data_IF_331466701747
#
_entry.id   IF_331466701747
#
_cell.length_a   1.000
_cell.length_b   1.000
_cell.length_c   1.000
_cell.angle_alpha   90.00
_cell.angle_beta   90.00
_cell.angle_gamma   90.00
#
_symmetry.space_group_name_H-M   'P 1'
#
loop_
_entity.id
_entity.type
_entity.pdbx_description
1 polymer ?
#
# COMPACT_ATOMS: atom_id res chain seq x y z
N UNK A 1 20.27 25.81 -21.14
CA UNK A 1 20.19 23.99 -21.28
C UNK A 1 20.49 24.02 -19.87
N UNK A 2 19.29 23.36 -19.37
CA UNK A 2 19.43 22.87 -17.48
C UNK A 2 20.23 21.60 -17.69
N UNK A 3 21.33 21.09 -17.19
CA UNK A 3 21.67 19.64 -16.84
C UNK A 3 21.69 19.26 -15.90
N UNK A 4 19.99 18.98 -15.09
CA UNK A 4 19.76 18.13 -14.36
C UNK A 4 18.38 17.88 -14.92
N UNK A 5 18.27 16.33 -14.68
CA UNK A 5 17.23 15.66 -14.52
C UNK A 5 16.27 15.89 -14.05
N UNK A 6 14.99 16.91 -14.11
CA UNK A 6 13.99 16.93 -12.86
C UNK A 6 13.73 15.57 -12.23
N UNK A 7 14.14 15.93 -11.06
CA UNK A 7 13.42 14.55 -10.05
C UNK A 7 11.92 14.51 -10.26
N UNK A 8 11.22 13.02 -9.91
CA UNK A 8 10.04 12.66 -10.54
C UNK A 8 9.07 13.20 -9.10
N UNK A 9 9.80 13.61 -8.34
CA UNK A 9 8.69 14.24 -7.04
C UNK A 9 6.97 14.94 -7.87
N UNK A 10 7.40 15.40 -8.73
CA UNK A 10 5.94 16.49 -9.41
C UNK A 10 4.98 15.68 -10.28
N UNK A 11 5.72 14.38 -10.56
CA UNK A 11 5.25 13.37 -11.76
C UNK A 11 4.40 12.39 -10.52
N UNK A 12 4.98 12.36 -9.40
CA UNK A 12 4.09 11.65 -8.14
C UNK A 12 3.13 12.52 -7.51
N UNK A 13 3.23 13.53 -7.22
CA UNK A 13 2.04 14.49 -6.63
C UNK A 13 0.91 14.51 -7.60
N UNK A 14 1.46 14.74 -8.49
CA UNK A 14 0.15 14.33 -9.93
C UNK A 14 -0.24 12.98 -10.21
N UNK A 15 0.42 12.14 -9.88
CA UNK A 15 0.09 10.60 -10.12
C UNK A 15 -1.14 10.69 -8.97
N UNK A 16 -0.67 10.98 -7.48
CA UNK A 16 -1.87 11.09 -6.59
C UNK A 16 -2.86 11.64 -7.01
N UNK A 17 -2.76 12.82 -7.61
CA UNK A 17 -4.10 13.96 -7.30
C UNK A 17 -5.03 13.66 -8.41
N UNK A 18 -4.28 13.46 -9.77
CA UNK A 18 -5.21 13.17 -10.87
C UNK A 18 -5.77 11.88 -11.37
N UNK A 19 -4.88 10.92 -10.93
CA UNK A 19 -5.18 9.57 -11.08
C UNK A 19 -4.19 8.94 -12.09
N UNK A 20 -3.80 9.49 -13.65
CA UNK A 20 -3.49 9.13 -14.35
C UNK A 20 -2.06 9.93 -15.11
N UNK A 21 -1.31 9.58 -15.39
CA UNK A 21 0.07 9.77 -15.97
C UNK A 21 0.64 9.57 -17.37
N UNK A 22 0.98 10.10 -18.39
CA UNK A 22 0.74 9.39 -19.83
C UNK A 22 2.01 8.25 -19.73
N UNK A 23 1.83 7.52 -20.68
CA UNK A 23 2.71 6.02 -20.80
C UNK A 23 4.50 6.58 -20.62
N UNK A 24 4.79 7.21 -21.63
CA UNK A 24 6.32 7.88 -21.41
C UNK A 24 6.43 8.84 -19.96
N UNK A 25 5.46 9.25 -18.85
CA UNK A 25 5.49 9.87 -17.57
C UNK A 25 5.61 8.24 -16.64
N UNK A 26 4.77 7.23 -17.02
CA UNK A 26 4.68 6.32 -16.33
C UNK A 26 6.66 5.75 -16.19
N UNK A 27 6.81 5.15 -17.52
CA UNK A 27 8.19 4.59 -17.39
C UNK A 27 9.22 5.54 -17.16
N UNK A 28 9.05 6.55 -16.93
CA UNK A 28 10.13 7.64 -16.42
C UNK A 28 10.02 7.41 -15.02
N UNK A 29 9.17 7.56 -14.00
CA UNK A 29 8.65 7.26 -12.46
C UNK A 29 8.86 5.92 -12.17
N UNK A 30 8.58 4.74 -13.00
CA UNK A 30 9.05 3.07 -12.66
C UNK A 30 10.37 3.58 -12.41
N UNK A 31 11.05 3.41 -13.56
CA UNK A 31 12.47 3.72 -13.70
C UNK A 31 13.45 4.61 -12.66
N UNK A 32 12.86 5.91 -12.32
CA UNK A 32 13.39 6.29 -11.18
C UNK A 32 13.02 5.42 -9.57
N UNK A 33 11.76 5.32 -9.53
CA UNK A 33 11.60 4.80 -8.64
C UNK A 33 12.15 3.76 -7.51
N UNK A 34 12.50 2.67 -9.01
CA UNK A 34 13.49 1.45 -8.27
C UNK A 34 14.75 1.77 -8.17
N UNK A 35 15.18 2.92 -8.85
CA UNK A 35 16.77 3.03 -8.81
C UNK A 35 17.09 4.23 -7.56
N UNK A 36 16.11 4.88 -6.78
CA UNK A 36 16.20 5.92 -5.75
C UNK A 36 15.28 5.54 -4.43
N UNK A 37 16.12 5.71 -3.60
CA UNK A 37 15.58 5.02 -2.10
C UNK A 37 14.50 6.12 -1.66
N UNK A 38 14.79 7.17 -2.38
CA UNK A 38 13.43 8.38 -1.74
C UNK A 38 12.37 8.34 -2.23
N UNK A 39 12.11 8.13 -3.45
CA UNK A 39 11.22 7.84 -4.32
C UNK A 39 10.40 6.68 -4.11
N UNK A 40 11.34 5.20 -4.32
CA UNK A 40 10.91 3.90 -3.82
C UNK A 40 9.47 4.06 -3.46
N UNK A 41 9.81 4.54 -1.62
CA UNK A 41 8.97 4.50 -0.85
C UNK A 41 7.68 5.54 -0.65
N UNK A 42 7.80 6.75 -1.47
CA UNK A 42 6.47 7.49 -1.61
C UNK A 42 5.87 7.09 -2.82
N UNK A 43 6.14 6.55 -4.21
CA UNK A 43 5.72 5.39 -5.19
C UNK A 43 4.62 4.30 -4.54
N UNK A 44 5.55 3.55 -3.45
CA UNK A 44 4.60 2.36 -2.77
C UNK A 44 3.46 3.40 -2.16
N UNK A 45 3.69 4.36 -1.27
CA UNK A 45 2.61 4.77 -0.40
C UNK A 45 1.74 5.57 -1.57
N UNK A 46 1.81 5.70 -2.39
CA UNK A 46 0.56 6.29 -3.19
C UNK A 46 -0.01 5.29 -3.95
N UNK A 47 0.13 4.10 -4.34
CA UNK A 47 -0.31 3.09 -5.62
C UNK A 47 -0.74 2.54 -4.05
N UNK A 48 -0.81 2.11 -2.79
CA UNK A 48 -1.30 1.83 -1.73
C UNK A 48 -2.33 2.11 -1.24
N UNK A 49 -2.50 3.42 -1.36
CA UNK A 49 -3.53 4.48 -0.78
C UNK A 49 -4.49 4.72 -2.39
N UNK A 50 -3.95 4.30 -3.17
CA UNK A 50 -5.19 4.26 -4.65
C UNK A 50 -5.97 2.63 -4.36
N UNK A 51 -5.20 2.15 -4.31
CA UNK A 51 -6.01 0.50 -3.74
C UNK A 51 -6.80 0.62 -3.11
N UNK A 52 -6.45 1.07 -1.89
CA UNK A 52 -7.69 1.16 -0.80
C UNK A 52 -8.76 2.29 -1.51
N UNK A 53 -8.94 3.45 -2.07
CA UNK A 53 -9.43 4.09 -2.40
C UNK A 53 -10.61 3.27 -3.67
N UNK A 54 -9.82 2.30 -4.59
CA UNK A 54 -10.66 1.15 -5.25
C UNK A 54 -11.32 0.41 -5.19
N UNK A 55 -10.80 -0.15 -3.82
CA UNK A 55 -11.96 -0.83 -3.02
C UNK A 55 -12.94 -0.50 -2.91
N UNK A 56 -12.80 0.58 -2.08
CA UNK A 56 -13.70 1.50 -1.43
C UNK A 56 -14.85 2.14 -2.60
N UNK A 57 -14.50 2.34 -3.27
CA UNK A 57 -15.50 2.56 -4.58
C UNK A 57 -16.21 1.68 -4.88
N UNK A 58 -15.48 0.20 -4.95
CA UNK A 58 -15.94 -0.85 -5.47
C UNK A 58 -16.86 -1.38 -4.09
N UNK A 59 -17.05 -1.56 -2.72
CA UNK A 59 -17.69 -1.69 -2.04
C UNK A 59 -19.01 -0.29 -2.11
N UNK A 60 -18.94 0.58 -2.38
CA UNK A 60 -19.78 1.57 -2.63
C UNK A 60 -20.63 1.05 -4.03
N UNK A 61 -20.37 0.61 -4.68
CA UNK A 61 -21.05 0.14 -5.51
C UNK A 61 -21.75 -1.24 -5.59
N UNK A 62 -21.60 -1.96 -4.59
CA UNK A 62 -22.17 -3.22 -4.44
C UNK A 62 -23.45 -2.87 -2.69
N UNK A 63 -23.33 -1.55 -2.93
CA UNK A 63 -24.36 -1.15 -2.25
C UNK A 63 -25.78 -0.38 -2.78
N UNK A 64 -26.82 -1.17 -2.31
CA UNK A 64 -28.18 -0.73 -3.40
C UNK A 64 -28.52 0.96 -2.39
N UNK A 65 -29.12 1.74 -3.39
CA UNK A 65 -29.54 3.11 -3.11
C UNK A 65 -30.77 3.21 -2.20
N UNK A 66 -30.49 3.20 -1.42
CA UNK A 66 -31.36 3.57 -0.37
C UNK A 66 -31.02 3.32 1.19
N UNK A 67 -30.08 2.76 1.27
CA UNK A 67 -29.15 2.98 3.03
C UNK A 67 -27.91 3.65 3.01
N UNK A 68 -29.03 4.96 3.46
CA UNK A 68 -27.67 6.01 3.94
C UNK A 68 -28.17 5.79 5.67
N UNK A 69 -26.47 4.79 5.56
CA UNK A 69 -25.85 4.62 7.01
C UNK A 69 -24.74 6.03 6.70
N UNK A 70 -24.99 6.77 7.60
CA UNK A 70 -23.63 8.27 7.58
C UNK A 70 -22.22 7.86 6.98
N UNK A 71 -21.43 8.28 6.21
CA UNK A 71 -20.70 7.35 5.60
C UNK A 71 -19.31 8.30 5.97
N UNK A 72 -19.46 9.13 7.28
CA UNK A 72 -18.34 9.58 8.08
C UNK A 72 -17.66 7.94 9.05
N UNK A 73 -18.24 7.53 9.43
CA UNK A 73 -17.73 6.41 10.87
C UNK A 73 -16.82 5.24 10.14
N UNK A 74 -17.48 5.18 8.44
CA UNK A 74 -16.71 3.76 8.13
C UNK A 74 -15.36 4.00 7.62
N UNK A 75 -15.01 4.87 7.10
CA UNK A 75 -13.79 4.77 5.86
C UNK A 75 -12.63 5.48 7.50
N UNK A 76 -13.48 6.52 8.53
CA UNK A 76 -12.15 6.67 9.47
C UNK A 76 -12.13 5.73 11.09
N UNK A 77 -13.20 4.78 11.21
CA UNK A 77 -13.29 3.80 11.64
C UNK A 77 -12.17 2.36 11.52
N UNK A 78 -11.97 2.24 10.05
CA UNK A 78 -10.60 1.35 8.89
C UNK A 78 -9.86 1.98 9.69
N UNK A 79 -9.52 3.27 8.97
CA UNK A 79 -8.39 3.93 9.27
C UNK A 79 -7.84 3.76 10.68
N UNK A 80 -8.74 4.29 11.64
CA UNK A 80 -8.08 3.95 12.94
C UNK A 80 -7.74 2.88 13.42
N UNK A 81 -8.40 1.40 13.05
CA UNK A 81 -8.32 -0.05 13.11
C UNK A 81 -6.87 0.02 12.26
N UNK A 82 -6.39 0.10 11.15
CA UNK A 82 -5.26 -0.21 10.64
C UNK A 82 -4.14 0.89 11.01
N UNK A 83 -4.47 2.08 11.86
CA UNK A 83 -3.43 2.95 13.29
C UNK A 83 -3.40 1.98 13.92
N UNK A 84 -4.39 1.39 14.57
CA UNK A 84 -4.42 0.69 15.48
C UNK A 84 -3.46 -0.41 15.99
N UNK A 85 -3.03 -1.19 14.52
CA UNK A 85 -2.79 -2.36 14.48
C UNK A 85 -1.30 -1.87 13.68
N UNK A 86 -1.07 -0.67 13.72
CA UNK A 86 0.58 -0.63 13.51
C UNK A 86 1.13 -0.47 11.89
N UNK A 87 -0.41 -0.46 10.87
CA UNK A 87 0.32 -0.59 9.71
C UNK A 87 0.08 0.30 9.26
N UNK A 88 -0.38 1.78 9.59
CA UNK A 88 0.37 2.87 9.21
C UNK A 88 1.29 3.68 10.07
N UNK A 89 2.10 4.50 9.56
CA UNK A 89 2.20 6.07 10.42
C UNK A 89 1.09 6.96 10.26
N UNK A 90 0.95 7.80 11.88
CA UNK A 90 0.18 8.66 12.13
C UNK A 90 -0.05 9.76 10.75
N UNK A 91 -0.72 9.95 10.43
CA UNK A 91 -1.03 10.99 9.28
C UNK A 91 -0.48 12.20 9.71
N UNK A 92 0.30 12.82 9.54
CA UNK A 92 0.67 14.44 9.64
C UNK A 92 -0.66 15.54 9.47
N UNK A 93 -0.59 16.36 10.46
CA UNK A 93 -1.71 17.71 9.87
C UNK A 93 -1.71 17.88 8.80
N UNK A 94 -0.64 17.95 8.01
CA UNK A 94 -0.50 18.53 6.70
C UNK A 94 -1.42 17.44 5.74
N UNK A 95 -0.93 16.00 6.23
CA UNK A 95 -2.04 14.61 5.48
C UNK A 95 -3.38 14.86 5.88
N UNK A 96 -3.41 14.84 7.05
CA UNK A 96 -4.92 14.89 7.28
C UNK A 96 -5.77 15.94 6.77
N UNK A 97 -4.87 17.29 6.17
CA UNK A 97 -5.51 18.94 6.03
C UNK A 97 -5.84 17.96 4.62
N UNK A 98 -4.90 17.40 4.05
CA UNK A 98 -4.74 17.01 2.40
C UNK A 98 -6.08 16.29 2.23
N UNK A 99 -6.34 15.25 2.63
CA UNK A 99 -7.11 13.77 2.60
C UNK A 99 -8.40 14.48 3.14
N UNK A 100 -8.62 15.45 3.98
CA UNK A 100 -10.30 16.12 4.02
C UNK A 100 -10.44 17.18 3.04
N UNK A 101 -9.38 18.10 2.67
CA UNK A 101 -9.52 18.84 0.97
C UNK A 101 -9.77 17.82 0.05
N UNK A 102 -9.46 17.07 -0.20
CA UNK A 102 -9.87 16.09 -1.09
C UNK A 102 -11.12 15.28 -0.70
N UNK A 103 -11.72 14.58 0.50
CA UNK A 103 -12.90 14.80 0.34
C UNK A 103 -13.84 15.44 0.34
N UNK A 104 -13.71 16.44 0.27
CA UNK A 104 -14.66 17.20 0.08
C UNK A 104 -15.01 18.24 -1.17
N UNK A 105 -13.70 18.18 -1.90
CA UNK A 105 -13.89 18.46 -3.69
C UNK A 105 -14.52 16.96 -4.16
N UNK A 106 -14.38 16.09 -4.07
CA UNK A 106 -15.06 14.91 -4.47
C UNK A 106 -16.00 14.52 -4.41
N UNK A 107 -16.49 15.20 -3.03
CA UNK A 107 -18.22 15.66 -2.55
C UNK A 107 -19.15 16.51 -3.52
N UNK A 108 -18.16 17.53 -3.35
CA UNK A 108 -18.58 18.44 -4.19
C UNK A 108 -18.12 18.47 -5.61
N UNK A 109 -17.92 17.95 -6.53
CA UNK A 109 -17.46 17.36 -7.91
C UNK A 109 -19.09 16.86 -8.02
N UNK A 110 -19.35 15.17 -7.14
CA UNK A 110 -20.28 14.46 -7.19
C UNK A 110 -21.65 15.26 -6.76
N UNK A 111 -21.88 16.23 -5.88
CA UNK A 111 -23.06 17.19 -5.74
C UNK A 111 -23.61 17.66 -7.15
N UNK A 112 -22.47 18.25 -7.99
CA UNK A 112 -22.38 19.00 -9.02
C UNK A 112 -23.32 18.46 -10.29
N UNK A 113 -23.49 17.25 -10.73
CA UNK A 113 -23.69 16.35 -11.50
C UNK A 113 -25.69 16.07 -11.52
N UNK A 114 -26.05 16.35 -10.96
CA UNK A 114 -27.31 16.52 -11.13
C UNK A 114 -28.56 17.37 -11.86
N UNK A 115 -29.15 17.10 -12.98
CA UNK A 115 -29.86 17.78 -13.25
C UNK A 115 -31.17 18.74 -12.28
N UNK A 116 -30.97 19.78 -12.25
CA UNK A 116 -31.70 20.76 -11.45
C UNK A 116 -33.73 21.20 -11.66
N UNK A 117 -34.37 19.91 -11.27
CA UNK A 117 -35.89 20.46 -11.38
C UNK A 117 -36.39 21.43 -10.68
N UNK A 118 -37.07 22.53 -10.73
CA UNK A 118 -37.16 23.49 -10.01
C UNK A 118 -37.97 23.09 -8.87
N UNK A 119 -37.60 24.16 -8.25
CA UNK A 119 -37.56 23.71 -6.19
C UNK A 119 -37.38 25.16 -5.55
N UNK A 120 -37.55 25.24 -4.20
CA UNK A 120 -37.68 26.30 -3.85
C UNK A 120 -35.54 26.30 -3.52
N UNK A 121 -35.14 27.39 -2.88
CA UNK A 121 -33.69 27.34 -2.84
C UNK A 121 -33.21 26.36 -1.98
N UNK A 122 -32.51 25.26 -2.79
CA UNK A 122 -31.70 24.30 -1.87
C UNK A 122 -30.48 24.53 -1.28
N UNK A 123 -29.79 23.51 -0.08
CA UNK A 123 -28.92 24.36 0.63
C UNK A 123 -28.02 24.48 0.47
N UNK A 124 -27.38 23.83 -0.85
CA UNK A 124 -26.37 24.18 -2.01
C UNK A 124 -26.32 26.17 -2.04
N UNK A 125 -27.67 26.66 -2.09
CA UNK A 125 -27.64 27.80 -2.56
C UNK A 125 -26.80 28.83 -0.88
N UNK A 126 -27.33 28.00 0.22
CA UNK A 126 -26.91 28.56 1.30
C UNK A 126 -25.09 28.17 1.50
N UNK A 127 -24.91 27.51 1.27
CA UNK A 127 -23.42 26.88 1.31
C UNK A 127 -22.58 28.04 0.30
N UNK A 128 -23.12 28.34 -1.02
CA UNK A 128 -22.64 28.88 -2.06
C UNK A 128 -22.65 30.34 -1.24
N UNK A 129 -23.50 31.21 -0.25
CA UNK A 129 -23.21 32.31 0.31
C UNK A 129 -22.02 32.38 1.44
N UNK A 130 -22.14 31.06 2.51
CA UNK A 130 -20.78 30.98 3.34
C UNK A 130 -19.88 31.21 2.98
N UNK A 131 -19.47 30.69 1.31
CA UNK A 131 -18.30 30.57 0.95
C UNK A 131 -17.77 31.86 0.07
N UNK A 132 -18.94 33.15 0.22
CA UNK A 132 -18.30 33.97 -0.72
C UNK A 132 -18.45 35.34 0.67
N UNK A 133 -18.38 34.82 1.91
CA UNK A 133 -18.19 35.46 3.01
C UNK A 133 -16.54 35.20 3.92
N UNK A 134 -16.15 34.40 3.42
CA UNK A 134 -14.76 33.62 3.57
C UNK A 134 -13.64 34.27 2.88
N UNK A 135 -13.65 35.39 2.22
CA UNK A 135 -12.72 36.45 2.02
C UNK A 135 -11.71 35.94 -0.01
N UNK A 136 -12.77 35.15 -0.41
CA UNK A 136 -12.04 35.63 -2.14
C UNK A 136 -12.66 36.56 -2.79
N UNK A 137 -11.23 37.65 -2.77
CA UNK A 137 -10.92 38.77 -3.46
C UNK A 137 -11.28 38.49 -5.06
N UNK A 138 -12.23 39.23 -6.01
CA UNK A 138 -12.03 38.64 -7.24
C UNK A 138 -11.78 40.25 -7.49
N UNK A 139 -10.53 40.43 -7.86
CA UNK A 139 -10.18 41.93 -8.98
C UNK A 139 -9.09 41.38 -10.10
N UNK A 140 -9.51 41.55 -10.79
CA UNK A 140 -8.90 41.74 -12.81
C UNK A 140 -9.86 42.55 -13.11
N UNK A 141 -9.40 44.05 -13.14
CA UNK A 141 -8.89 44.50 -14.57
C UNK A 141 -8.22 45.39 -15.02
N UNK A 142 -7.37 45.43 -16.11
CA UNK A 142 -5.83 46.71 -16.08
C UNK A 142 -6.25 47.96 -16.26
N UNK A 143 -5.06 48.63 -16.37
CA UNK A 143 -4.42 49.48 -17.39
C UNK A 143 -2.82 49.78 -16.69
N UNK A 144 -1.94 49.54 -18.20
CA UNK A 144 -0.34 50.21 -18.22
C UNK A 144 -1.17 51.84 -18.79
N UNK A 145 -0.05 52.89 -18.45
CA UNK A 145 1.59 52.77 -18.84
C UNK A 145 2.13 53.60 -17.85
N UNK A 146 3.79 53.72 -18.43
CA UNK A 146 4.33 55.03 -18.39
C UNK A 146 5.91 54.85 -17.07
N UNK A 147 6.91 54.79 -17.87
CA UNK A 147 8.49 55.47 -17.32
C UNK A 147 8.36 55.92 -15.88
N UNK A 148 9.89 55.70 -15.69
CA UNK A 148 11.23 57.07 -15.38
C UNK A 148 11.39 56.59 -13.66
N UNK A 149 12.52 55.89 -13.54
CA UNK A 149 13.88 56.38 -12.43
C UNK A 149 13.99 55.71 -11.41
N UNK A 150 15.33 55.62 -10.78
CA UNK A 150 16.13 56.13 -9.83
C UNK A 150 16.14 54.65 -8.61
N UNK A 151 16.81 53.83 -8.85
CA UNK A 151 17.97 53.89 -7.83
C UNK A 151 17.47 54.39 -6.23
N UNK A 152 16.99 53.01 -5.26
CA UNK A 152 18.17 53.05 -4.11
C UNK A 152 18.20 51.71 -3.01
N UNK A 153 19.48 51.89 -2.77
CA UNK A 153 19.55 50.32 -1.87
C UNK A 153 19.31 51.20 -0.84
N UNK A 154 18.21 49.77 0.15
CA UNK A 154 18.11 50.58 1.74
C UNK A 154 17.59 49.01 2.20
N UNK A 155 18.53 48.71 2.95
CA UNK A 155 18.42 48.49 4.40
C UNK A 155 17.34 46.99 4.58
N UNK A 156 17.94 46.26 4.80
CA UNK A 156 17.70 44.89 5.32
C UNK A 156 16.99 44.65 6.61
N UNK A 157 15.92 45.67 6.68
CA UNK A 157 15.18 45.13 8.59
C UNK A 157 15.32 44.15 9.07
N UNK A 158 15.79 43.54 10.00
CA UNK A 158 16.44 42.45 10.91
C UNK A 158 14.87 42.06 11.41
N UNK A 159 14.56 40.94 10.98
CA UNK A 159 13.28 40.90 11.52
C UNK A 159 13.46 40.98 13.36
N UNK A 160 12.69 41.96 13.91
CA UNK A 160 12.82 41.73 15.12
C UNK A 160 12.13 40.65 15.62
N UNK A 161 12.85 39.84 16.14
CA UNK A 161 12.06 38.78 17.57
C UNK A 161 12.04 38.91 18.77
N UNK A 162 10.71 38.09 18.93
CA UNK A 162 10.05 38.72 20.07
C UNK A 162 11.09 38.21 21.69
N UNK A 163 10.88 39.35 22.30
CA UNK A 163 12.50 39.82 23.42
C UNK A 163 11.55 38.84 24.73
N UNK A 164 11.63 37.73 24.38
CA UNK A 164 10.91 37.03 25.76
C UNK A 164 11.46 35.84 25.91
N UNK A 165 12.36 35.15 25.05
CA UNK A 165 13.27 34.15 25.24
C UNK A 165 14.85 33.89 25.79
N UNK A 166 14.97 34.49 26.85
CA UNK A 166 16.21 34.92 26.65
C UNK A 166 16.83 34.01 28.12
N UNK A 167 15.84 33.42 29.20
CA UNK A 167 16.57 32.67 30.68
C UNK A 167 16.10 31.15 30.57
N UNK A 168 15.46 30.14 29.61
CA UNK A 168 15.81 29.13 29.52
C UNK A 168 16.09 28.12 28.25
N UNK A 169 17.29 28.78 27.33
CA UNK A 169 17.43 28.19 25.54
C UNK A 169 18.69 27.63 25.96
N UNK A 170 18.70 26.83 27.46
CA UNK A 170 19.81 25.46 27.23
C UNK A 170 18.99 24.68 27.08
N UNK A 171 18.16 23.88 28.11
CA UNK A 171 18.06 22.85 28.47
C UNK A 171 16.94 22.09 27.66
N UNK A 172 15.69 22.84 27.01
CA UNK A 172 14.83 22.83 26.25
C UNK A 172 15.97 21.94 24.69
N UNK A 173 16.76 22.47 24.31
CA UNK A 173 17.13 21.83 23.24
C UNK A 173 18.11 20.79 23.45
N UNK A 174 17.94 20.16 23.89
CA UNK A 174 18.65 18.58 24.40
C UNK A 174 17.68 18.12 25.01
N UNK A 175 17.24 18.43 25.31
CA UNK A 175 15.41 17.60 25.91
C UNK A 175 14.56 17.23 23.98
N UNK A 176 14.72 18.01 23.44
CA UNK A 176 14.09 17.93 22.46
C UNK A 176 15.09 16.30 21.25
N UNK A 177 16.39 16.98 21.14
CA UNK A 177 17.15 16.37 21.14
C UNK A 177 17.59 14.46 21.34
N UNK A 178 17.72 14.93 22.85
CA UNK A 178 17.64 13.20 23.29
C UNK A 178 15.71 12.63 22.98
N UNK A 179 15.23 13.37 23.19
CA UNK A 179 13.30 12.94 22.29
C UNK A 179 14.07 12.22 21.17
N UNK A 180 14.33 12.95 20.24
CA UNK A 180 13.82 13.07 18.97
C UNK A 180 15.17 11.89 18.79
N UNK A 181 16.66 11.35 19.69
CA UNK A 181 17.74 10.15 19.59
C UNK A 181 16.56 8.86 20.50
N UNK A 182 15.87 9.21 21.41
CA UNK A 182 15.49 8.25 22.13
C UNK A 182 14.01 7.76 21.32
N UNK A 183 13.29 8.71 20.46
CA UNK A 183 12.17 7.94 19.62
C UNK A 183 13.09 7.17 18.15
N UNK A 184 14.25 7.53 17.89
CA UNK A 184 14.68 7.15 16.98
C UNK A 184 15.39 5.33 17.02
N UNK A 185 15.72 5.60 18.32
CA UNK A 185 16.40 4.23 19.02
C UNK A 185 15.09 3.20 19.52
N UNK A 186 13.72 4.08 19.95
CA UNK A 186 12.54 3.62 19.91
C UNK A 186 11.68 3.07 19.10
N UNK A 187 11.82 3.60 17.53
CA UNK A 187 11.31 2.81 16.31
C UNK A 187 12.32 1.81 16.30
N UNK A 188 11.28 1.34 16.02
CA UNK A 188 11.95 -0.73 15.97
C UNK A 188 12.54 -0.57 15.08
N UNK A 189 13.37 -1.21 15.62
CA UNK A 189 15.08 -1.87 14.50
C UNK A 189 14.30 -2.75 13.98
N UNK A 190 14.71 -2.82 12.37
CA UNK A 190 13.99 -4.09 11.42
C UNK A 190 14.36 -5.10 11.90
N UNK A 191 13.24 -5.81 12.97
CA UNK A 191 13.82 -7.04 13.43
C UNK A 191 12.75 -7.25 12.54
N UNK A 192 13.22 -8.57 11.63
CA UNK A 192 13.24 -9.90 11.18
C UNK A 192 11.42 -9.83 11.00
N UNK A 193 11.28 -10.11 9.33
CA UNK A 193 10.31 -10.22 8.65
C UNK A 193 9.86 -11.86 8.95
N UNK A 194 9.27 -12.04 10.39
CA UNK A 194 8.90 -13.43 10.69
C UNK A 194 7.07 -13.39 10.39
N UNK A 195 6.55 -14.24 8.96
CA UNK A 195 5.46 -14.17 9.19
C UNK A 195 5.40 -15.50 10.94
N UNK A 196 3.50 -14.74 11.51
CA UNK A 196 3.16 -15.44 12.79
C UNK A 196 2.82 -16.92 12.32
N UNK A 197 3.88 -18.12 12.79
CA UNK A 197 3.90 -19.52 12.94
C UNK A 197 5.20 -20.16 12.22
N UNK A 198 5.80 -20.35 13.10
CA UNK A 198 6.56 -21.44 13.38
C UNK A 198 6.79 -22.66 12.31
N UNK A 199 8.47 -21.62 11.82
CA UNK A 199 9.51 -22.57 11.85
C UNK A 199 10.54 -22.03 10.37
N UNK A 200 11.77 -22.44 10.79
CA UNK A 200 13.05 -21.89 10.03
C UNK A 200 13.02 -20.62 9.44
N UNK A 201 14.12 -19.84 9.18
CA UNK A 201 14.26 -18.66 8.72
C UNK A 201 14.85 -18.29 7.54
N UNK A 202 15.03 -19.56 6.83
CA UNK A 202 16.01 -20.33 5.75
C UNK A 202 14.92 -20.58 4.68
N UNK A 203 13.58 -20.63 4.57
CA UNK A 203 12.38 -20.97 3.61
C UNK A 203 10.86 -20.86 4.51
N UNK A 204 10.46 -19.30 3.45
CA UNK A 204 9.09 -19.02 3.43
C UNK A 204 8.49 -19.59 2.30
N UNK A 205 6.58 -19.82 2.98
CA UNK A 205 5.50 -20.26 1.84
C UNK A 205 4.19 -20.00 1.83
N UNK A 206 3.76 -18.94 0.90
CA UNK A 206 2.28 -18.46 1.12
C UNK A 206 1.37 -18.80 0.25
N UNK A 207 0.75 -19.69 0.98
CA UNK A 207 -0.47 -20.79 -0.03
C UNK A 207 -1.85 -19.50 -0.32
N UNK A 208 -2.32 -19.77 -1.88
CA UNK A 208 -3.39 -19.05 -1.83
C UNK A 208 -4.54 -19.74 -2.64
N UNK A 209 -5.83 -19.89 -2.08
CA UNK A 209 -7.02 -20.53 -2.65
C UNK A 209 -6.95 -19.12 -4.32
N UNK A 210 -7.40 -19.84 -5.27
CA UNK A 210 -7.51 -19.43 -6.26
C UNK A 210 -9.29 -19.72 -7.48
N UNK A 211 -10.07 -19.50 -6.59
CA UNK A 211 -11.46 -19.38 -6.74
C UNK A 211 -11.62 -19.00 -8.24
N UNK A 212 -12.81 -19.74 -9.24
CA UNK A 212 -12.28 -19.18 -10.71
C UNK A 212 -12.85 -18.05 -11.01
N UNK A 213 -14.02 -17.58 -9.74
CA UNK A 213 -14.66 -16.09 -10.35
C UNK A 213 -14.33 -15.09 -9.33
N UNK A 214 -13.57 -15.24 -8.15
CA UNK A 214 -13.12 -13.83 -7.50
C UNK A 214 -11.91 -14.02 -7.09
N UNK A 215 -11.41 -12.78 -6.32
CA UNK A 215 -9.98 -12.49 -6.29
C UNK A 215 -9.15 -13.98 -5.34
N UNK A 216 -8.11 -13.83 -5.27
CA UNK A 216 -6.82 -14.56 -4.68
C UNK A 216 -7.13 -14.49 -3.07
N UNK A 217 -7.32 -15.55 -2.18
CA UNK A 217 -7.37 -15.37 -1.13
C UNK A 217 -6.38 -15.98 -0.15
N UNK A 218 -5.41 -15.43 0.70
CA UNK A 218 -4.35 -16.00 1.52
C UNK A 218 -5.00 -17.41 2.16
N UNK A 219 -4.42 -18.44 2.28
CA UNK A 219 -4.96 -19.62 3.25
C UNK A 219 -3.70 -19.04 3.98
N UNK A 220 -4.33 -19.23 5.27
CA UNK A 220 -3.42 -18.68 6.86
C UNK A 220 -3.83 -20.09 7.55
N UNK A 221 -2.42 -20.63 8.56
CA UNK A 221 -2.73 -21.90 9.01
C UNK A 221 -3.36 -22.73 8.16
N UNK A 222 -4.37 -23.52 8.83
CA UNK A 222 -5.59 -24.67 8.37
C UNK A 222 -6.49 -24.30 7.78
N UNK A 223 -6.13 -23.27 7.09
CA UNK A 223 -7.31 -22.46 6.21
C UNK A 223 -8.09 -23.37 5.59
N UNK A 224 -9.94 -22.94 4.52
CA UNK A 224 -10.20 -23.55 4.04
C UNK A 224 -10.51 -23.09 2.38
N UNK A 225 -10.35 -23.50 1.44
CA UNK A 225 -10.63 -23.49 0.58
C UNK A 225 -12.11 -23.36 -0.21
N UNK A 226 -12.71 -22.85 -1.29
CA UNK A 226 -14.12 -23.10 -1.61
C UNK A 226 -14.07 -24.56 -2.95
N UNK A 227 -15.25 -25.24 -2.84
CA UNK A 227 -14.69 -26.22 -3.96
C UNK A 227 -14.20 -25.76 -5.24
N UNK A 228 -13.44 -26.79 -6.18
CA UNK A 228 -13.14 -26.63 -7.35
C UNK A 228 -12.20 -25.29 -7.78
N UNK A 229 -11.74 -24.60 -6.40
CA UNK A 229 -10.47 -23.80 -6.33
C UNK A 229 -9.03 -24.25 -6.79
N UNK A 230 -8.21 -23.57 -7.49
CA UNK A 230 -6.59 -23.91 -7.74
C UNK A 230 -6.26 -23.45 -6.33
N UNK A 231 -4.78 -23.82 -6.23
CA UNK A 231 -3.73 -23.58 -4.74
C UNK A 231 -3.12 -22.42 -5.81
N UNK A 232 -2.72 -21.25 -5.22
CA UNK A 232 -0.83 -20.70 -5.88
C UNK A 232 0.08 -20.30 -5.00
N UNK A 233 1.08 -20.78 -5.40
CA UNK A 233 2.13 -20.54 -4.01
C UNK A 233 3.04 -19.26 -4.74
N UNK A 234 3.49 -18.60 -3.64
CA UNK A 234 4.09 -17.55 -3.04
C UNK A 234 5.71 -17.79 -2.30
N UNK A 235 6.87 -18.25 -2.83
CA UNK A 235 8.04 -18.57 -1.81
C UNK A 235 9.05 -17.67 -2.01
N UNK A 236 9.63 -18.00 -0.61
CA UNK A 236 11.02 -16.70 -0.68
C UNK A 236 11.98 -18.15 -0.17
N UNK A 237 13.07 -18.30 0.11
CA UNK A 237 14.54 -18.72 0.48
C UNK A 237 15.51 -18.15 0.71
N UNK A 238 16.73 -18.41 1.42
CA UNK A 238 17.54 -18.14 2.01
C UNK A 238 18.71 -19.45 1.16
N UNK A 239 20.06 -18.77 0.80
CA UNK A 239 21.20 -19.61 0.63
C UNK A 239 21.23 -20.46 1.48
N UNK A 240 22.08 -21.83 1.65
CA UNK A 240 21.71 -22.57 0.14
C UNK A 240 20.47 -22.83 -0.44
N UNK A 241 19.46 -23.01 -0.35
CA UNK A 241 18.03 -23.40 -1.04
C UNK A 241 17.84 -22.41 -1.84
N UNK A 242 17.82 -22.98 -3.14
CA UNK A 242 17.49 -22.38 -4.54
C UNK A 242 16.09 -23.05 -5.27
N UNK A 243 16.15 -24.24 -5.16
CA UNK A 243 14.53 -24.31 -5.82
C UNK A 243 13.45 -25.02 -4.58
N UNK A 244 12.57 -25.16 -4.60
CA UNK A 244 11.06 -26.01 -4.37
C UNK A 244 10.22 -27.17 -5.12
N UNK A 245 10.43 -28.15 -4.85
CA UNK A 245 9.24 -28.76 -5.25
C UNK A 245 7.90 -28.90 -4.49
N UNK A 246 6.24 -29.02 -5.06
CA UNK A 246 5.08 -28.91 -4.18
C UNK A 246 4.70 -30.70 -4.34
N UNK A 247 4.02 -31.26 -3.05
CA UNK A 247 3.91 -32.49 -3.16
C UNK A 247 2.15 -32.60 -2.58
N UNK A 248 1.40 -32.48 -3.46
CA UNK A 248 -0.47 -32.58 -3.01
C UNK A 248 -0.53 -34.23 -2.48
N UNK A 249 -0.98 -34.31 -1.26
CA UNK A 249 -1.67 -35.14 -1.30
C UNK A 249 -2.89 -35.08 -0.87
N UNK A 250 -3.80 -35.75 -1.62
CA UNK A 250 -5.11 -36.03 -1.47
C UNK A 250 -5.92 -37.68 -1.71
N UNK A 251 -7.19 -37.47 -1.53
CA UNK A 251 -8.26 -38.59 -1.80
C UNK A 251 -7.92 -39.18 -2.99
N UNK A 252 -7.24 -38.23 -4.54
CA UNK A 252 -6.76 -38.78 -5.21
C UNK A 252 -5.09 -39.41 -6.00
N UNK A 253 -5.04 -39.24 -4.44
CA UNK A 253 -3.49 -40.00 -4.71
C UNK A 253 -1.98 -38.91 -4.22
N UNK A 254 -1.03 -39.10 -4.09
CA UNK A 254 0.08 -38.09 -4.18
C UNK A 254 0.58 -37.48 -5.76
N UNK A 255 0.34 -36.30 -5.69
CA UNK A 255 0.97 -35.61 -6.94
C UNK A 255 2.31 -35.04 -6.68
N UNK A 256 3.42 -34.95 -6.77
CA UNK A 256 4.63 -33.96 -7.36
C UNK A 256 5.29 -32.89 -8.18
N UNK A 257 4.54 -31.93 -8.38
CA UNK A 257 5.11 -30.51 -8.99
C UNK A 257 6.74 -29.89 -8.80
N UNK A 258 7.39 -29.91 -9.89
CA UNK A 258 8.56 -29.01 -10.19
C UNK A 258 9.52 -29.87 -10.63
N UNK A 259 11.00 -29.09 -10.38
CA UNK A 259 11.60 -28.56 -9.85
C UNK A 259 11.02 -26.92 -10.09
N UNK A 260 10.75 -26.04 -9.04
CA UNK A 260 10.78 -24.76 -9.46
C UNK A 260 12.04 -23.80 -9.19
N UNK A 261 12.89 -23.18 -9.46
CA UNK A 261 13.48 -22.13 -9.41
C UNK A 261 12.64 -20.78 -8.56
N UNK A 262 13.36 -20.61 -6.95
CA UNK A 262 13.40 -19.64 -6.67
C UNK A 262 13.98 -18.74 -6.37
N UNK A 263 13.89 -17.59 -7.22
CA UNK A 263 14.93 -16.30 -7.39
C UNK A 263 14.55 -15.43 -6.96
N UNK A 264 14.50 -15.01 -5.39
CA UNK A 264 14.00 -13.94 -4.83
C UNK A 264 15.03 -13.03 -4.11
N UNK A 265 15.06 -11.49 -4.15
CA UNK A 265 16.01 -10.46 -3.98
C UNK A 265 15.21 -10.58 -2.48
N UNK A 266 16.24 -10.47 -1.25
CA UNK A 266 16.14 -10.73 -0.24
C UNK A 266 14.53 -9.55 0.51
N UNK A 267 13.54 -10.20 1.39
CA UNK A 267 12.62 -9.90 1.72
C UNK A 267 11.37 -9.95 0.52
N UNK A 268 11.62 -10.26 -0.56
CA UNK A 268 10.44 -10.69 -1.61
C UNK A 268 10.11 -12.12 -1.61
N UNK A 269 9.43 -12.46 -2.39
CA UNK A 269 8.32 -14.12 -2.51
C UNK A 269 8.56 -14.02 -4.17
N UNK A 270 8.79 -14.94 -4.57
CA UNK A 270 8.27 -15.44 -6.20
C UNK A 270 7.59 -15.92 -6.31
N UNK A 271 6.13 -15.93 -7.17
CA UNK A 271 5.43 -17.05 -7.61
C UNK A 271 6.13 -18.43 -8.07
N UNK A 272 5.21 -19.61 -7.43
CA UNK A 272 5.61 -20.85 -8.30
C UNK A 272 4.62 -21.24 -8.99
N UNK A 273 5.25 -21.56 -10.90
CA UNK A 273 4.33 -21.92 -12.07
C UNK A 273 3.57 -23.22 -11.97
N UNK A 274 2.78 -22.89 -10.76
CA UNK A 274 1.98 -24.16 -10.76
C UNK A 274 0.66 -24.07 -9.64
N UNK A 275 -0.34 -24.32 -10.73
CA UNK A 275 -1.86 -24.41 -9.70
C UNK A 275 -2.41 -25.56 -9.89
N UNK A 276 -2.29 -26.68 -9.02
CA UNK A 276 -3.41 -27.46 -8.41
C UNK A 276 -4.22 -27.56 -8.44
N UNK A 277 -5.16 -28.12 -8.90
CA UNK A 277 -7.04 -28.09 -8.69
C UNK A 277 -6.89 -28.75 -7.57
N UNK A 278 -7.65 -28.50 -6.65
CA UNK A 278 -8.72 -29.16 -5.44
C UNK A 278 -9.12 -29.84 -5.89
N UNK A 279 -9.57 -31.70 -5.24
CA UNK A 279 -10.74 -31.86 -5.20
C UNK A 279 -12.41 -31.26 -5.00
N UNK A 280 -13.45 -31.46 -5.01
CA UNK A 280 -14.80 -31.11 -4.78
C UNK A 280 -14.89 -30.98 -2.82
N UNK A 281 -14.28 -32.36 -2.49
CA UNK A 281 -14.37 -31.82 -1.10
C UNK A 281 -12.99 -32.58 -0.32
N UNK A 282 -13.03 -32.32 0.80
CA UNK A 282 -12.24 -32.93 1.68
C UNK A 282 -11.01 -32.57 2.25
N UNK A 283 -9.65 -33.04 2.97
CA UNK A 283 -8.74 -32.21 3.29
C UNK A 283 -7.74 -32.92 2.16
N UNK A 284 -6.95 -31.95 1.95
CA UNK A 284 -5.42 -31.54 1.21
C UNK A 284 -4.28 -31.26 1.63
N UNK A 285 -3.10 -32.30 2.14
CA UNK A 285 -1.73 -32.14 2.32
C UNK A 285 -1.20 -31.50 1.13
N UNK A 286 -0.62 -30.34 1.48
CA UNK A 286 0.31 -29.93 0.79
C UNK A 286 1.64 -29.57 1.23
N UNK A 287 2.82 -30.37 0.91
CA UNK A 287 4.12 -29.96 1.38
C UNK A 287 5.08 -30.00 0.23
N UNK A 288 5.72 -28.14 0.70
CA UNK A 288 6.59 -27.94 -0.19
C UNK A 288 7.87 -28.25 0.37
N UNK A 289 9.10 -28.56 -0.92
CA UNK A 289 10.37 -29.03 -0.20
C UNK A 289 11.41 -28.16 -0.86
N UNK A 290 11.73 -27.67 -0.40
CA UNK A 290 12.92 -26.51 -0.46
C UNK A 290 14.41 -27.26 -0.51
N UNK A 291 15.52 -27.12 -1.49
CA UNK A 291 16.84 -27.82 -1.25
C UNK A 291 17.67 -26.92 -2.44
N UNK A 292 18.74 -26.75 -2.03
CA UNK A 292 19.65 -26.42 -3.08
C UNK A 292 20.17 -26.71 -4.24
N UNK A 293 19.14 -28.19 -4.89
CA UNK A 293 19.44 -28.03 -6.46
C UNK A 293 17.64 -28.71 -6.89
N UNK A 294 17.91 -28.36 -8.10
CA UNK A 294 16.27 -29.59 -8.48
C UNK A 294 16.59 -30.75 -8.07
N UNK A 295 17.42 -31.29 -8.39
CA UNK A 295 17.43 -32.45 -8.53
C UNK A 295 17.50 -32.89 -7.05
N UNK A 296 17.70 -32.61 -5.94
CA UNK A 296 17.70 -32.77 -4.47
C UNK A 296 16.64 -32.56 -4.31
N UNK A 297 15.31 -31.52 -4.62
CA UNK A 297 14.17 -31.12 -4.04
C UNK A 297 13.10 -31.95 -4.49
N UNK A 298 13.41 -32.51 -6.03
CA UNK A 298 12.43 -33.43 -6.53
C UNK A 298 12.68 -34.88 -6.19
N UNK A 299 14.05 -35.27 -5.68
CA UNK A 299 13.92 -36.95 -4.72
C UNK A 299 13.68 -36.36 -3.51
N UNK A 300 13.58 -35.41 -2.63
CA UNK A 300 13.24 -35.26 -1.07
C UNK A 300 11.27 -35.08 -0.94
N UNK A 301 10.91 -34.51 -2.18
CA UNK A 301 9.78 -34.61 -2.36
C UNK A 301 9.18 -35.71 -2.89
N UNK A 302 9.53 -37.01 -3.70
CA UNK A 302 9.74 -38.25 -3.58
C UNK A 302 9.88 -39.17 -2.21
N UNK A 303 10.10 -38.92 -1.31
CA UNK A 303 10.63 -39.45 -0.18
C UNK A 303 12.17 -40.04 0.19
N UNK A 304 12.34 -39.95 -0.85
CA UNK A 304 14.29 -39.77 -0.42
C UNK A 304 14.22 -39.25 0.61
N UNK A 305 15.48 -39.78 0.98
CA UNK A 305 16.72 -39.10 2.28
C UNK A 305 17.32 -38.16 1.42
N UNK A 306 17.43 -36.49 1.86
CA UNK A 306 18.55 -35.77 1.15
C UNK A 306 18.51 -35.01 1.95
N UNK A 307 20.00 -34.95 2.74
CA UNK A 307 20.68 -34.02 3.41
C UNK A 307 20.49 -32.64 3.11
N UNK A 308 19.86 -31.74 3.93
CA UNK A 308 19.81 -29.66 4.04
C UNK A 308 18.85 -29.18 3.28
N UNK A 309 17.63 -30.01 3.25
CA UNK A 309 15.94 -30.00 2.75
C UNK A 309 15.63 -29.65 3.77
N UNK A 310 14.66 -28.64 3.35
CA UNK A 310 13.26 -27.71 4.34
C UNK A 310 12.14 -28.19 3.89
N UNK A 311 11.62 -28.83 4.67
CA UNK A 311 9.95 -28.79 4.40
C UNK A 311 9.22 -27.95 4.88
N UNK A 312 7.98 -27.75 4.54
CA UNK A 312 6.87 -27.00 4.74
C UNK A 312 5.70 -27.53 4.30
N UNK A 313 4.63 -28.02 5.41
CA UNK A 313 3.80 -28.13 5.89
C UNK A 313 2.73 -27.89 5.82
N UNK A 314 1.43 -27.51 5.00
CA UNK A 314 0.05 -27.31 5.09
C UNK A 314 -0.68 -27.95 4.67
N UNK A 315 -1.95 -27.86 5.43
CA UNK A 315 -3.66 -29.03 5.61
C UNK A 315 -4.50 -27.87 5.12
N UNK A 316 -4.95 -27.64 3.91
CA UNK A 316 -6.01 -27.13 3.14
C UNK A 316 -7.16 -28.36 3.76
N UNK A 317 -8.46 -27.22 3.99
CA UNK A 317 -9.76 -28.03 3.49
C UNK A 317 -10.20 -27.62 2.71
N UNK A 318 -11.00 -28.46 1.81
CA UNK A 318 -11.96 -27.95 0.38
C UNK A 318 -13.48 -27.60 1.51
N UNK A 319 -14.69 -26.70 1.58
CA UNK A 319 -15.60 -27.03 1.73
C UNK A 319 -16.61 -27.37 0.92
N UNK A 320 -17.52 -28.80 1.26
CA UNK A 320 -18.45 -29.00 0.69
C UNK A 320 -19.44 -28.61 0.22
N UNK A 321 -19.68 -28.14 -0.82
CA UNK A 321 -20.65 -27.57 -1.59
C UNK A 321 -22.15 -27.97 -0.55
N UNK A 322 -22.68 -27.11 -0.38
CA UNK A 322 -23.94 -26.99 0.61
C UNK A 322 -24.93 -27.74 -0.31
#
# INVERSE_FOLDING_TARGET
MFLFPLHVDRQLARLATSGSLTPRQWNRVLRHARGCSRCGPRYERVMNMRRVLAHGAEVRRGLAPGTLAEPRTVGVANMRRDLAQGALSEPTEAELEFISALGLRAALAAAGTSPVRDGPPSLLSRIRVAYRDLGGSDEATARTPGMLARKDSGRVRGIALPEGWRTSGGIGLFAAVAACALLLLALPREEEWGSRGEASTTAVLRLFCVPEDSALREVKGEGSCPPGAALAFAAAVRPPLTHAAVVVRGTNGVRVEGPFEVKTAPGAEAALDVTPKLPASGSVEVITVFASSAQAALAAARGESVDGVVRVHHRVRVEATP
#
